data_IF_398212274177
#
_entry.id   IF_398212274177
#
_cell.length_a   1.000
_cell.length_b   1.000
_cell.length_c   1.000
_cell.angle_alpha   90.00
_cell.angle_beta   90.00
_cell.angle_gamma   90.00
#
_symmetry.space_group_name_H-M   'P 1'
#
loop_
_entity.id
_entity.type
_entity.pdbx_description
1 polymer ?
#
# COMPACT_ATOMS: atom_id res chain seq x y z
N UNK A 1 -21.95 -23.66 -10.87
CA UNK A 1 -23.27 -23.94 -11.70
C UNK A 1 -23.39 -24.97 -12.04
N UNK A 2 -24.48 -26.25 -10.66
CA UNK A 2 -24.50 -27.15 -10.85
C UNK A 2 -25.77 -27.21 -11.99
N UNK A 3 -25.83 -28.23 -12.84
CA UNK A 3 -27.39 -27.80 -13.71
C UNK A 3 -28.25 -29.20 -13.50
N UNK A 4 -29.29 -28.38 -12.92
CA UNK A 4 -30.62 -28.45 -12.39
C UNK A 4 -31.15 -29.64 -13.59
N UNK A 5 -31.01 -31.26 -13.49
CA UNK A 5 -30.99 -32.04 -14.09
C UNK A 5 -32.75 -32.75 -14.08
N UNK A 6 -33.88 -31.41 -14.47
CA UNK A 6 -35.23 -31.37 -14.65
C UNK A 6 -35.73 -32.36 -15.58
N UNK A 7 -36.41 -33.53 -15.29
CA UNK A 7 -37.49 -34.01 -16.23
C UNK A 7 -37.56 -33.47 -17.29
N UNK A 8 -37.42 -34.34 -18.75
CA UNK A 8 -37.71 -33.60 -19.92
C UNK A 8 -39.48 -33.25 -20.51
N UNK A 9 -39.19 -31.82 -20.08
CA UNK A 9 -40.59 -30.69 -20.32
C UNK A 9 -41.12 -30.49 -21.95
N UNK A 10 -42.15 -30.64 -22.08
CA UNK A 10 -42.61 -30.16 -23.61
C UNK A 10 -43.40 -28.65 -23.17
N UNK A 11 -42.95 -27.90 -22.96
CA UNK A 11 -43.98 -26.62 -22.12
C UNK A 11 -43.88 -25.29 -23.61
N UNK A 12 -43.08 -26.05 -25.27
CA UNK A 12 -43.57 -25.15 -25.81
C UNK A 12 -44.45 -25.10 -26.70
N UNK A 13 -45.38 -25.97 -26.68
CA UNK A 13 -47.03 -25.65 -27.36
C UNK A 13 -47.72 -24.68 -27.33
N UNK A 14 -48.56 -23.21 -28.11
CA UNK A 14 -49.21 -22.49 -27.09
C UNK A 14 -50.33 -23.30 -27.14
N UNK A 15 -50.91 -24.25 -27.93
CA UNK A 15 -52.21 -24.68 -27.66
C UNK A 15 -52.29 -25.27 -26.28
N UNK A 16 -53.17 -24.33 -25.51
CA UNK A 16 -53.61 -25.19 -24.37
C UNK A 16 -55.26 -25.76 -23.96
N UNK A 17 -55.96 -25.89 -25.47
CA UNK A 17 -57.44 -26.03 -25.41
C UNK A 17 -58.17 -27.69 -25.20
N UNK A 18 -58.42 -27.54 -24.15
CA UNK A 18 -59.23 -28.83 -23.33
C UNK A 18 -57.75 -29.57 -22.55
N UNK A 19 -58.36 -30.98 -21.53
CA UNK A 19 -58.25 -31.03 -20.34
C UNK A 19 -56.68 -31.45 -20.27
N UNK A 20 -56.32 -32.73 -21.63
CA UNK A 20 -55.15 -33.10 -21.47
C UNK A 20 -54.21 -32.15 -22.92
N UNK A 21 -54.46 -30.55 -22.86
CA UNK A 21 -53.47 -29.87 -23.36
C UNK A 21 -53.33 -29.33 -22.21
N UNK A 22 -53.92 -28.65 -21.13
CA UNK A 22 -53.73 -28.34 -19.79
C UNK A 22 -52.81 -28.83 -19.05
N UNK A 23 -52.78 -30.07 -19.09
CA UNK A 23 -52.14 -31.43 -17.84
C UNK A 23 -50.49 -31.20 -18.41
N UNK A 24 -50.25 -30.78 -20.09
CA UNK A 24 -49.05 -31.05 -20.43
C UNK A 24 -48.41 -29.81 -20.61
N UNK A 25 -48.60 -28.94 -21.02
CA UNK A 25 -48.72 -27.50 -21.67
C UNK A 25 -48.28 -26.19 -20.40
N UNK A 26 -49.09 -26.55 -19.26
CA UNK A 26 -49.00 -25.67 -18.47
C UNK A 26 -48.31 -25.55 -17.26
N UNK A 27 -47.03 -24.73 -17.41
CA UNK A 27 -45.83 -24.53 -16.75
C UNK A 27 -46.59 -24.26 -14.83
N UNK A 28 -46.07 -25.86 -13.88
CA UNK A 28 -46.06 -25.39 -12.75
C UNK A 28 -45.11 -25.30 -12.11
N UNK A 29 -44.14 -25.41 -12.69
CA UNK A 29 -42.14 -25.55 -11.86
C UNK A 29 -42.31 -24.42 -10.86
N UNK A 30 -42.49 -23.16 -11.13
CA UNK A 30 -42.22 -21.80 -10.11
C UNK A 30 -42.97 -22.03 -8.82
N UNK A 31 -44.47 -22.51 -8.81
CA UNK A 31 -44.97 -22.94 -7.87
C UNK A 31 -44.77 -24.25 -7.10
N UNK A 32 -44.23 -25.66 -8.15
CA UNK A 32 -43.32 -26.76 -7.20
C UNK A 32 -42.29 -26.49 -6.61
N UNK A 33 -40.99 -25.43 -6.95
CA UNK A 33 -40.30 -24.82 -6.72
C UNK A 33 -40.44 -24.17 -5.45
N UNK A 34 -41.31 -23.23 -5.22
CA UNK A 34 -41.94 -23.22 -4.10
C UNK A 34 -42.13 -23.90 -3.14
N UNK A 35 -43.22 -24.53 -3.49
CA UNK A 35 -43.30 -25.43 -2.39
C UNK A 35 -42.21 -26.31 -2.30
N UNK A 36 -41.19 -26.61 -2.79
CA UNK A 36 -40.40 -27.39 -2.38
C UNK A 36 -39.24 -26.44 -1.46
N UNK A 37 -38.97 -25.42 -1.56
CA UNK A 37 -38.16 -24.69 -0.75
C UNK A 37 -38.98 -24.40 0.46
N UNK A 38 -40.47 -23.95 0.37
CA UNK A 38 -41.01 -24.64 1.78
C UNK A 38 -40.94 -25.16 2.63
N UNK A 39 -40.57 -26.31 1.74
CA UNK A 39 -40.51 -27.84 2.67
C UNK A 39 -39.34 -28.25 2.89
N UNK A 40 -38.32 -27.45 2.14
CA UNK A 40 -36.91 -27.43 2.87
C UNK A 40 -36.57 -26.46 4.04
N UNK A 41 -37.03 -25.58 3.89
CA UNK A 41 -37.05 -24.39 4.73
C UNK A 41 -37.50 -25.14 6.27
N UNK A 42 -38.87 -25.57 6.16
CA UNK A 42 -39.37 -26.64 6.74
C UNK A 42 -38.56 -27.58 7.61
N UNK A 43 -37.24 -28.36 6.86
CA UNK A 43 -36.64 -29.45 6.89
C UNK A 43 -35.42 -28.67 8.13
N UNK A 44 -35.46 -26.94 7.41
CA UNK A 44 -34.53 -26.29 8.78
C UNK A 44 -34.43 -25.63 9.57
N UNK A 45 -35.61 -25.95 9.85
CA UNK A 45 -36.26 -25.21 11.44
C UNK A 45 -37.37 -24.56 11.39
N UNK A 46 -37.95 -24.75 10.24
CA UNK A 46 -39.11 -23.58 9.94
C UNK A 46 -39.05 -22.17 9.29
N UNK A 47 -39.74 -21.72 8.57
CA UNK A 47 -39.83 -20.71 7.07
C UNK A 47 -39.63 -19.56 8.03
N UNK A 48 -38.49 -19.01 7.33
CA UNK A 48 -37.74 -17.47 7.94
C UNK A 48 -38.78 -16.32 8.26
N UNK A 49 -39.68 -16.61 7.18
CA UNK A 49 -40.99 -15.10 7.04
C UNK A 49 -42.04 -15.33 8.01
N UNK A 50 -42.36 -16.59 8.53
CA UNK A 50 -43.26 -16.67 9.44
C UNK A 50 -42.94 -16.26 11.13
N UNK A 51 -41.38 -15.86 11.10
CA UNK A 51 -40.80 -16.21 12.46
C UNK A 51 -40.80 -15.05 13.45
N UNK A 52 -41.04 -14.57 14.33
CA UNK A 52 -40.77 -12.96 15.01
C UNK A 52 -39.74 -12.19 14.64
N UNK A 53 -39.14 -11.36 14.51
CA UNK A 53 -38.19 -11.07 14.23
C UNK A 53 -37.39 -10.85 15.55
N UNK A 54 -37.69 -11.69 16.84
CA UNK A 54 -36.90 -11.71 18.08
C UNK A 54 -36.33 -12.86 18.00
N UNK A 55 -36.99 -13.65 17.57
CA UNK A 55 -36.26 -15.23 17.48
C UNK A 55 -35.01 -15.12 16.11
N UNK A 56 -35.43 -14.27 14.78
CA UNK A 56 -34.22 -14.07 14.42
C UNK A 56 -33.06 -12.94 14.39
N UNK A 57 -33.25 -12.19 15.55
CA UNK A 57 -31.84 -11.98 15.61
C UNK A 57 -31.90 -11.38 17.46
N UNK A 58 -30.80 -12.15 17.91
CA UNK A 58 -30.48 -12.08 19.21
C UNK A 58 -29.23 -10.79 19.23
N UNK A 59 -29.86 -9.66 19.56
CA UNK A 59 -28.98 -8.44 19.77
C UNK A 59 -27.67 -9.10 21.24
N UNK A 60 -26.61 -9.15 20.92
CA UNK A 60 -25.72 -9.61 22.07
C UNK A 60 -25.35 -8.35 22.73
N UNK A 61 -25.26 -7.60 23.10
CA UNK A 61 -24.34 -6.34 23.81
C UNK A 61 -23.25 -7.04 24.15
N UNK A 62 -23.06 -8.36 24.77
CA UNK A 62 -21.72 -8.59 25.75
C UNK A 62 -20.80 -9.05 24.42
N UNK A 63 -20.98 -10.24 23.36
CA UNK A 63 -20.24 -10.89 23.05
C UNK A 63 -19.46 -11.56 23.54
N UNK A 64 -18.86 -12.41 22.86
CA UNK A 64 -18.04 -13.63 23.13
C UNK A 64 -16.54 -13.35 23.99
N UNK A 65 -16.28 -13.45 24.99
CA UNK A 65 -15.41 -13.18 25.66
C UNK A 65 -14.11 -13.69 25.43
N UNK A 66 -14.61 -14.96 24.92
CA UNK A 66 -13.16 -16.18 24.59
C UNK A 66 -12.54 -15.14 23.04
N UNK A 67 -13.50 -14.90 22.17
CA UNK A 67 -13.07 -14.56 20.97
C UNK A 67 -12.71 -13.21 21.55
N UNK A 68 -13.07 -12.12 22.13
CA UNK A 68 -12.32 -11.02 22.68
C UNK A 68 -10.92 -10.92 23.31
N UNK A 69 -10.91 -12.19 24.15
CA UNK A 69 -9.24 -13.11 24.91
C UNK A 69 -8.38 -13.36 23.64
N UNK A 70 -8.84 -14.07 22.50
CA UNK A 70 -8.07 -14.26 21.22
C UNK A 70 -7.64 -12.99 20.66
N UNK A 71 -8.69 -11.81 20.36
CA UNK A 71 -8.27 -10.88 19.98
C UNK A 71 -6.92 -9.95 20.29
N UNK A 72 -7.90 -9.49 21.49
CA UNK A 72 -6.78 -9.19 22.11
C UNK A 72 -5.22 -9.49 22.70
N UNK A 73 -5.25 -10.92 22.20
CA UNK A 73 -3.96 -12.11 22.35
C UNK A 73 -3.62 -11.54 21.50
N UNK A 74 -3.67 -11.80 20.28
CA UNK A 74 -3.17 -11.89 18.81
C UNK A 74 -2.96 -9.97 18.73
N UNK A 75 -3.69 -9.17 18.83
CA UNK A 75 -3.19 -7.79 18.65
C UNK A 75 -3.23 -7.05 19.83
N UNK A 76 -2.04 -6.31 20.37
CA UNK A 76 -2.09 -5.56 21.84
C UNK A 76 -1.85 -4.48 20.86
N UNK A 77 -3.32 -3.66 22.17
CA UNK A 77 -4.00 -2.58 21.89
C UNK A 77 -2.33 -1.82 22.00
N UNK A 78 -2.71 -0.52 20.95
CA UNK A 78 -1.93 0.84 20.94
C UNK A 78 -1.20 1.25 21.96
N UNK A 79 -0.04 1.72 22.57
CA UNK A 79 0.22 2.44 24.11
C UNK A 79 -0.85 3.75 24.35
N UNK A 80 -0.65 3.95 22.83
CA UNK A 80 -2.23 5.27 23.38
C UNK A 80 -3.29 4.85 23.36
N UNK A 81 -3.93 3.83 23.40
CA UNK A 81 -4.87 3.46 23.20
C UNK A 81 -5.14 2.71 24.84
N UNK A 82 -4.06 2.33 24.96
CA UNK A 82 -4.08 2.03 26.90
C UNK A 82 -3.72 2.99 27.56
N UNK A 83 -2.97 3.97 27.22
CA UNK A 83 -2.98 5.18 27.90
C UNK A 83 -4.14 5.83 28.33
N UNK A 84 -5.19 5.77 27.31
CA UNK A 84 -6.67 6.32 27.32
C UNK A 84 -7.80 6.21 28.00
N UNK A 85 -7.31 4.07 27.71
CA UNK A 85 -8.52 3.48 28.39
C UNK A 85 -7.95 3.68 30.08
N UNK A 86 -6.48 3.44 30.26
CA UNK A 86 -6.46 3.99 31.84
C UNK A 86 -6.79 5.35 32.13
N UNK A 87 -7.88 5.22 32.60
CA UNK A 87 -9.15 6.34 32.89
C UNK A 87 -7.92 6.11 34.37
N UNK A 88 -7.75 8.10 34.33
CA UNK A 88 -6.82 8.35 36.19
C UNK A 88 -7.80 8.58 37.15
N UNK A 89 -7.66 8.56 38.13
CA UNK A 89 -8.06 8.39 38.64
C UNK A 89 -8.46 10.07 39.52
N UNK A 90 -7.97 11.00 38.53
CA UNK A 90 -8.70 12.24 38.59
C UNK A 90 -8.95 12.41 37.05
N UNK A 91 -10.30 12.96 37.13
CA UNK A 91 -11.22 13.45 36.08
C UNK A 91 -10.40 14.55 35.16
N UNK A 92 -10.36 14.05 33.73
CA UNK A 92 -9.97 15.20 33.24
C UNK A 92 -10.27 16.33 33.64
N UNK A 93 -9.64 17.35 33.08
CA UNK A 93 -9.98 18.96 33.55
C UNK A 93 -10.87 18.92 32.49
N UNK A 94 -12.24 19.89 32.68
CA UNK A 94 -13.29 20.20 31.42
C UNK A 94 -12.58 21.33 31.07
N UNK A 95 -12.45 20.92 29.48
CA UNK A 95 -11.99 22.06 28.10
C UNK A 95 -13.24 22.81 27.43
N UNK A 96 -14.18 22.78 28.47
CA UNK A 96 -15.52 23.61 28.09
C UNK A 96 -15.33 25.19 28.87
N UNK A 97 -15.73 26.02 27.81
CA UNK A 97 -15.57 27.66 28.47
C UNK A 97 -16.64 27.31 29.84
N UNK A 98 -16.41 27.86 31.07
CA UNK A 98 -17.26 27.84 31.94
C UNK A 98 -18.06 28.82 31.79
N UNK A 99 -19.68 28.76 32.13
CA UNK A 99 -20.51 29.35 31.78
C UNK A 99 -20.07 30.63 32.67
N UNK A 100 -20.08 32.21 31.61
CA UNK A 100 -19.74 33.56 32.23
C UNK A 100 -20.57 34.07 33.37
N UNK A 101 -21.40 33.42 34.54
CA UNK A 101 -22.01 33.16 35.04
C UNK A 101 -21.32 32.59 36.74
N UNK A 102 -20.24 31.77 36.58
CA UNK A 102 -18.92 31.70 37.33
C UNK A 102 -18.56 32.94 38.52
N UNK A 103 -19.36 33.27 39.29
CA UNK A 103 -19.16 33.92 40.25
C UNK A 103 -17.50 33.98 40.89
N UNK A 104 -16.74 33.06 40.53
CA UNK A 104 -15.08 33.34 41.15
C UNK A 104 -14.02 32.93 40.00
N UNK A 105 -13.97 34.28 39.94
CA UNK A 105 -12.74 34.86 38.91
C UNK A 105 -11.80 35.81 39.60
N UNK A 106 -10.65 35.80 39.91
CA UNK A 106 -9.04 36.26 40.09
C UNK A 106 -9.70 37.42 40.15
N UNK A 107 -10.35 38.40 41.17
CA UNK A 107 -10.52 39.66 41.93
C UNK A 107 -10.44 40.87 40.90
N UNK A 108 -10.86 40.69 39.78
CA UNK A 108 -11.06 41.99 39.11
C UNK A 108 -12.67 41.59 38.05
N UNK A 109 -13.33 42.83 39.04
CA UNK A 109 -14.57 42.66 38.95
C UNK A 109 -14.84 43.52 37.47
N UNK A 110 -15.18 42.85 36.70
CA UNK A 110 -15.84 43.41 35.27
C UNK A 110 -16.75 44.45 35.61
N UNK A 111 -16.48 45.92 35.19
CA UNK A 111 -18.26 46.75 34.84
C UNK A 111 -18.80 46.07 34.79
N UNK A 112 -20.31 46.44 35.22
CA UNK A 112 -21.70 46.17 35.26
C UNK A 112 -22.35 46.20 34.07
N UNK A 113 -21.86 47.36 32.97
CA UNK A 113 -22.51 47.14 31.84
C UNK A 113 -21.66 46.64 30.65
N UNK A 114 -22.82 45.85 30.12
CA UNK A 114 -22.37 44.21 28.84
C UNK A 114 -21.94 45.16 27.36
N UNK A 115 -21.41 46.40 26.94
CA UNK A 115 -20.92 47.08 26.33
C UNK A 115 -19.48 47.88 26.55
N UNK A 116 -18.59 46.94 26.35
CA UNK A 116 -17.18 47.41 25.83
C UNK A 116 -17.84 48.61 24.44
N UNK A 117 -17.60 49.48 24.55
CA UNK A 117 -17.65 50.67 23.63
C UNK A 117 -16.33 50.53 22.85
N UNK A 118 -16.39 50.04 21.63
CA UNK A 118 -15.01 49.74 20.93
C UNK A 118 -14.41 50.87 20.52
N UNK A 119 -14.71 51.82 20.77
CA UNK A 119 -13.93 53.33 20.91
C UNK A 119 -13.82 54.14 22.53
N UNK A 120 -12.67 53.60 23.03
CA UNK A 120 -12.64 54.28 24.28
C UNK A 120 -12.29 55.56 24.82
N UNK A 121 -12.79 55.98 23.32
CA UNK A 121 -12.97 57.93 23.33
C UNK A 121 -14.51 57.92 22.83
N UNK A 122 -14.98 58.87 23.35
CA UNK A 122 -16.07 60.03 22.77
C UNK A 122 -15.72 60.48 21.58
N UNK A 123 -16.89 60.55 20.60
CA UNK A 123 -16.18 62.00 19.59
C UNK A 123 -15.91 63.35 20.12
N UNK A 124 -16.68 63.48 20.62
CA UNK A 124 -16.15 64.93 21.26
C UNK A 124 -14.58 64.97 22.11
N UNK A 125 -14.41 63.89 22.59
CA UNK A 125 -13.05 64.34 22.83
C UNK A 125 -12.30 63.65 21.53
N UNK A 126 -12.31 62.73 21.18
CA UNK A 126 -11.85 62.47 19.54
C UNK A 126 -11.20 63.74 18.69
N UNK A 127 -12.26 64.82 18.94
CA UNK A 127 -12.30 66.40 18.19
C UNK A 127 -11.53 67.09 19.04
N UNK A 128 -11.71 67.08 20.16
CA UNK A 128 -10.50 67.76 20.91
C UNK A 128 -9.42 67.52 20.87
N UNK A 129 -9.21 66.11 21.24
CA UNK A 129 -7.68 65.84 20.66
C UNK A 129 -7.00 66.11 19.55
N UNK A 130 -7.83 66.02 18.60
CA UNK A 130 -7.71 66.56 16.99
C UNK A 130 -7.66 67.81 16.82
N UNK A 131 -8.03 68.93 17.83
CA UNK A 131 -7.22 70.14 17.93
C UNK A 131 -6.76 70.37 18.41
N UNK A 132 -6.40 69.57 19.80
CA UNK A 132 -4.87 69.96 20.43
C UNK A 132 -3.86 69.61 19.73
N UNK A 133 -3.71 68.30 19.10
CA UNK A 133 -3.16 68.16 18.22
C UNK A 133 -2.20 68.99 16.75
N UNK A 134 -3.28 69.86 16.34
CA UNK A 134 -3.13 70.74 15.42
C UNK A 134 -3.06 71.96 15.72
N UNK A 135 -3.11 71.93 17.51
CA UNK A 135 -2.40 73.55 17.40
C UNK A 135 -1.24 72.88 18.55
N UNK A 136 -0.48 72.05 18.98
CA UNK A 136 0.72 71.43 19.27
C UNK A 136 1.51 71.28 18.03
N UNK A 137 2.28 72.36 17.77
CA UNK A 137 3.32 72.18 16.84
C UNK A 137 4.75 72.16 17.35
N UNK A 138 4.69 70.31 17.27
CA UNK A 138 6.26 69.81 17.92
C UNK A 138 6.96 70.19 16.64
N UNK A 139 8.29 70.63 16.96
CA UNK A 139 9.00 71.18 16.37
C UNK A 139 9.77 69.84 16.43
N UNK A 140 9.99 69.49 14.67
CA UNK A 140 10.10 68.33 14.27
C UNK A 140 11.87 68.39 14.60
N UNK A 141 12.19 68.95 14.93
CA UNK A 141 14.10 69.45 15.01
C UNK A 141 14.62 68.72 16.02
N UNK A 142 13.64 67.88 17.29
CA UNK A 142 13.68 67.53 18.97
C UNK A 142 13.53 65.89 18.45
N UNK A 143 13.38 65.32 17.38
CA UNK A 143 13.13 63.76 16.81
C UNK A 143 14.60 63.26 17.10
N UNK A 144 15.25 63.38 17.93
CA UNK A 144 17.07 62.26 18.05
C UNK A 144 16.83 60.83 17.50
N UNK A 145 17.59 60.60 16.35
CA UNK A 145 17.26 59.20 15.90
C UNK A 145 17.50 58.08 16.81
N UNK A 146 17.75 57.86 18.20
CA UNK A 146 18.66 57.12 18.89
C UNK A 146 17.24 57.00 19.91
N UNK A 147 16.17 56.71 19.74
CA UNK A 147 15.12 55.95 20.97
C UNK A 147 15.61 54.77 20.21
N UNK A 148 16.85 53.29 20.15
CA UNK A 148 17.09 52.43 20.20
C UNK A 148 16.28 50.80 20.74
N UNK A 149 15.55 51.57 21.57
CA UNK A 149 14.81 50.54 22.55
C UNK A 149 13.05 51.24 22.57
N UNK A 150 12.36 50.53 21.75
CA UNK A 150 10.72 50.65 21.74
C UNK A 150 10.47 49.94 22.90
N UNK A 151 9.93 50.16 24.10
CA UNK A 151 9.39 49.52 25.11
C UNK A 151 8.03 49.03 25.04
N UNK A 152 7.26 49.23 24.05
CA UNK A 152 6.12 48.43 23.23
C UNK A 152 6.75 47.42 22.27
N UNK A 153 7.71 47.46 21.80
CA UNK A 153 8.95 46.36 21.26
C UNK A 153 8.49 44.66 21.56
N UNK A 154 7.33 43.91 21.16
CA UNK A 154 7.88 42.62 22.30
C UNK A 154 8.80 41.84 21.97
N UNK A 155 9.92 42.39 21.94
CA UNK A 155 11.60 42.12 21.68
C UNK A 155 11.08 40.50 22.82
N UNK A 156 10.80 39.21 22.39
CA UNK A 156 10.93 37.95 23.01
C UNK A 156 12.43 37.58 22.97
N UNK A 157 13.26 38.14 23.80
CA UNK A 157 14.47 38.17 24.43
C UNK A 157 13.86 36.95 25.31
N UNK A 158 14.40 35.83 24.29
CA UNK A 158 14.45 34.17 25.06
C UNK A 158 15.36 34.50 25.78
N UNK A 159 15.00 34.89 27.38
CA UNK A 159 15.98 34.84 28.27
C UNK A 159 16.57 33.29 28.60
N UNK A 160 17.79 33.11 28.12
CA UNK A 160 18.52 32.21 29.00
C UNK A 160 18.38 31.67 30.23
N UNK A 161 17.38 31.29 30.83
CA UNK A 161 17.23 31.41 32.26
C UNK A 161 18.25 30.32 32.92
N UNK A 162 18.85 29.59 32.15
CA UNK A 162 19.82 28.89 32.84
C UNK A 162 21.11 28.63 31.15
N UNK A 163 22.15 28.97 31.09
CA UNK A 163 23.14 29.25 30.29
C UNK A 163 23.87 27.93 30.69
N UNK A 164 23.91 27.11 31.66
CA UNK A 164 24.88 25.67 32.04
C UNK A 164 23.63 24.85 32.01
N UNK A 165 22.48 24.63 31.61
CA UNK A 165 21.72 23.62 30.99
C UNK A 165 21.76 23.08 29.67
N UNK A 166 22.17 22.12 29.31
CA UNK A 166 21.97 22.12 27.82
C UNK A 166 20.75 22.10 27.11
N UNK A 167 20.38 23.09 25.62
CA UNK A 167 18.97 23.10 25.71
C UNK A 167 18.58 21.30 25.54
N UNK A 168 17.43 21.43 25.55
CA UNK A 168 16.50 20.32 24.91
C UNK A 168 16.66 19.85 23.41
N UNK A 169 16.74 19.01 23.15
CA UNK A 169 17.25 18.64 21.75
C UNK A 169 15.70 18.79 21.09
N UNK A 170 15.22 19.85 20.16
CA UNK A 170 14.13 19.98 19.32
C UNK A 170 13.24 18.62 18.67
N UNK A 171 11.97 18.18 19.19
CA UNK A 171 11.12 16.85 18.46
C UNK A 171 11.54 16.74 16.93
N UNK A 172 12.13 16.19 16.99
CA UNK A 172 12.46 15.86 15.47
C UNK A 172 11.37 14.98 15.00
N UNK A 173 10.50 15.50 13.97
CA UNK A 173 9.68 14.69 13.10
C UNK A 173 10.23 13.66 12.06
N UNK A 174 9.28 11.95 12.56
CA UNK A 174 9.96 10.94 11.75
C UNK A 174 9.96 10.91 10.35
N UNK A 175 10.95 10.31 10.11
CA UNK A 175 11.15 10.54 8.61
C UNK A 175 9.63 10.23 7.89
N UNK A 176 8.88 9.59 8.19
CA UNK A 176 8.14 8.74 7.82
C UNK A 176 6.75 9.97 7.60
N UNK A 177 6.86 10.83 7.76
CA UNK A 177 5.91 12.12 7.57
C UNK A 177 6.12 12.63 6.30
N UNK A 178 7.44 12.57 6.14
CA UNK A 178 7.95 13.31 4.32
C UNK A 178 7.83 12.24 3.32
N UNK A 179 7.44 10.74 3.66
CA UNK A 179 7.27 10.18 2.94
C UNK A 179 5.80 10.15 1.80
N UNK A 180 5.92 10.10 0.80
CA UNK A 180 4.23 10.69 -0.36
C UNK A 180 3.38 9.22 -0.16
N UNK A 181 2.12 9.41 -0.32
CA UNK A 181 1.45 8.75 -0.08
C UNK A 181 1.54 7.17 -1.42
N UNK A 182 1.04 5.73 -1.05
CA UNK A 182 1.33 4.82 -1.50
C UNK A 182 0.06 5.36 -2.81
N UNK A 183 0.54 5.10 -4.12
CA UNK A 183 -0.81 5.46 -5.56
C UNK A 183 -1.21 3.91 -5.63
N UNK A 184 -2.25 4.51 -6.24
CA UNK A 184 -3.06 3.55 -6.83
C UNK A 184 -2.64 3.24 -8.21
N UNK A 185 -2.08 3.79 -8.76
CA UNK A 185 -1.94 3.63 -10.43
C UNK A 185 -1.42 2.56 -10.89
N UNK A 186 -0.82 1.47 -11.39
CA UNK A 186 -0.19 1.00 -11.55
C UNK A 186 1.15 1.05 -11.61
N UNK A 187 1.09 2.21 -12.92
CA UNK A 187 3.21 2.62 -12.94
C UNK A 187 3.06 3.11 -11.50
N UNK A 188 3.24 3.35 -10.10
CA UNK A 188 3.37 3.83 -8.89
C UNK A 188 3.22 5.71 -9.09
N UNK A 189 2.47 5.97 -10.46
CA UNK A 189 2.48 7.34 -10.42
C UNK A 189 0.48 8.49 -9.14
N UNK A 190 1.15 9.49 -8.77
CA UNK A 190 0.33 10.01 -7.84
C UNK A 190 -0.77 10.33 -9.30
N UNK A 191 -2.18 9.88 -8.72
CA UNK A 191 -3.67 10.02 -9.64
C UNK A 191 -3.56 11.90 -9.34
N UNK A 192 -4.24 12.17 -10.40
CA UNK A 192 -4.67 13.45 -10.32
C UNK A 192 -5.70 13.41 -9.41
N UNK A 193 -6.08 14.74 -9.07
CA UNK A 193 -7.39 14.79 -7.75
C UNK A 193 -8.82 14.85 -9.04
N UNK A 194 -8.37 15.74 -10.35
CA UNK A 194 -9.94 15.50 -11.31
C UNK A 194 -9.03 15.00 -12.46
N UNK A 195 -9.68 13.81 -13.08
CA UNK A 195 -9.14 13.44 -14.38
C UNK A 195 -9.76 14.60 -15.78
N UNK A 196 -8.93 14.85 -16.83
CA UNK A 196 -9.19 15.89 -17.33
C UNK A 196 -10.11 14.48 -18.76
N UNK A 197 -10.70 14.96 -19.05
CA UNK A 197 -11.19 14.01 -20.51
C UNK A 197 -10.39 14.49 -21.62
N UNK A 198 -10.59 13.06 -22.77
CA UNK A 198 -9.72 13.56 -24.10
C UNK A 198 -10.30 14.81 -24.68
N UNK A 199 -9.65 15.29 -25.81
CA UNK A 199 -10.28 16.15 -26.92
C UNK A 199 -10.89 15.14 -27.59
N UNK A 200 -10.90 14.08 -28.47
CA UNK A 200 -11.68 13.14 -28.93
C UNK A 200 -12.62 12.58 -28.52
N UNK A 201 -13.66 12.52 -27.33
CA UNK A 201 -14.37 12.25 -26.71
C UNK A 201 -15.48 13.22 -26.72
N UNK A 202 -15.10 14.84 -26.94
CA UNK A 202 -16.31 16.12 -26.92
C UNK A 202 -16.99 15.47 -28.27
N UNK A 203 -18.18 16.72 -28.11
CA UNK A 203 -19.26 15.96 -29.12
C UNK A 203 -18.92 16.56 -30.33
N UNK A 204 -18.11 17.92 -30.42
CA UNK A 204 -17.17 17.69 -31.69
C UNK A 204 -16.31 18.15 -31.58
N UNK A 205 -15.37 16.90 -31.79
CA UNK A 205 -13.86 16.68 -31.55
C UNK A 205 -12.78 17.23 -32.77
N UNK A 206 -11.85 17.57 -32.71
CA UNK A 206 -11.03 17.82 -34.01
C UNK A 206 -10.92 16.14 -34.67
N UNK A 207 -10.72 16.39 -36.07
CA UNK A 207 -10.88 15.04 -36.99
C UNK A 207 -9.47 14.24 -36.54
N UNK A 208 -8.24 15.19 -36.25
CA UNK A 208 -7.13 14.63 -36.02
C UNK A 208 -7.32 13.82 -34.45
N UNK A 209 -8.08 14.12 -33.65
CA UNK A 209 -8.26 13.82 -32.08
C UNK A 209 -9.14 12.63 -32.07
N UNK A 210 -10.29 12.71 -32.57
CA UNK A 210 -11.01 11.54 -33.07
C UNK A 210 -10.46 10.36 -33.54
N UNK A 211 -9.62 10.78 -34.93
CA UNK A 211 -8.85 9.35 -35.39
C UNK A 211 -7.60 8.85 -34.67
N UNK A 212 -7.27 9.74 -33.82
CA UNK A 212 -6.32 9.05 -32.84
C UNK A 212 -6.87 8.03 -31.82
N UNK A 213 -8.38 8.80 -31.29
CA UNK A 213 -9.13 7.73 -30.35
C UNK A 213 -9.08 6.37 -31.03
N UNK A 214 -10.14 6.75 -32.03
CA UNK A 214 -10.62 5.25 -32.39
C UNK A 214 -9.40 4.47 -33.00
N UNK A 215 -8.13 5.13 -33.38
CA UNK A 215 -7.21 3.84 -33.75
C UNK A 215 -6.11 3.42 -32.04
N UNK A 216 -6.58 4.47 -31.40
CA UNK A 216 -5.76 3.89 -30.02
C UNK A 216 -6.80 2.91 -29.30
N UNK A 217 -7.86 2.51 -29.44
CA UNK A 217 -8.86 1.76 -29.14
C UNK A 217 -9.13 0.26 -30.03
N UNK A 218 -8.64 0.96 -31.40
CA UNK A 218 -8.59 -0.25 -32.21
C UNK A 218 -7.64 -1.47 -31.88
N UNK A 219 -6.60 -0.38 -31.36
CA UNK A 219 -5.26 -1.23 -31.10
C UNK A 219 -5.17 -2.12 -30.05
N UNK A 220 -5.76 -1.65 -29.29
CA UNK A 220 -6.16 -1.99 -28.04
C UNK A 220 -7.14 -3.60 -27.86
N UNK A 221 -7.87 -3.43 -28.89
CA UNK A 221 -8.64 -4.57 -29.30
C UNK A 221 -7.74 -5.59 -29.91
N UNK A 222 -7.33 -5.30 -30.72
CA UNK A 222 -6.75 -5.99 -31.23
C UNK A 222 -5.50 -6.48 -30.55
N UNK A 223 -4.92 -6.17 -29.67
CA UNK A 223 -3.63 -6.27 -28.40
C UNK A 223 -4.90 -7.26 -27.57
N UNK A 224 -5.72 -7.28 -27.03
CA UNK A 224 -6.50 -8.22 -26.58
C UNK A 224 -6.90 -9.52 -27.11
N UNK A 225 -7.86 -9.60 -28.66
CA UNK A 225 -6.95 -10.93 -29.24
C UNK A 225 -6.07 -11.58 -29.74
N UNK A 226 -4.90 -10.55 -30.01
CA UNK A 226 -3.49 -11.40 -29.63
C UNK A 226 -2.97 -12.36 -28.50
N UNK A 227 -3.70 -11.50 -27.55
CA UNK A 227 -3.63 -11.76 -26.07
C UNK A 227 -4.37 -13.39 -25.59
N UNK A 228 -5.53 -13.28 -26.51
CA UNK A 228 -6.72 -14.46 -26.42
C UNK A 228 -5.80 -15.50 -27.24
N UNK A 229 -5.21 -15.43 -27.92
CA UNK A 229 -4.86 -16.07 -29.39
C UNK A 229 -3.72 -17.11 -28.35
N UNK A 230 -2.54 -16.43 -27.92
CA UNK A 230 -1.55 -16.35 -27.89
C UNK A 230 -1.40 -17.40 -25.97
N UNK A 231 -2.55 -17.19 -25.18
CA UNK A 231 -3.05 -18.38 -24.16
C UNK A 231 -3.54 -19.61 -24.96
N UNK A 232 -4.76 -19.09 -25.71
CA UNK A 232 -5.19 -20.30 -26.78
C UNK A 232 -3.54 -21.64 -27.13
N UNK A 233 -2.95 -20.78 -28.06
CA UNK A 233 -1.56 -20.99 -28.22
C UNK A 233 -0.69 -21.88 -26.86
N UNK A 234 -0.24 -21.43 -26.20
CA UNK A 234 0.10 -21.57 -25.32
C UNK A 234 -0.79 -22.89 -24.03
N UNK A 235 -2.20 -22.84 -24.09
CA UNK A 235 -2.45 -24.06 -24.16
C UNK A 235 -2.54 -25.26 -24.67
N UNK A 236 -2.95 -25.15 -25.66
CA UNK A 236 -2.65 -26.34 -26.93
C UNK A 236 -1.21 -27.24 -26.40
N UNK A 237 0.04 -26.18 -26.58
CA UNK A 237 1.24 -26.18 -26.55
C UNK A 237 1.44 -27.54 -25.51
N UNK A 238 0.46 -26.66 -24.05
CA UNK A 238 0.61 -28.02 -22.42
C UNK A 238 -0.18 -28.85 -23.01
N UNK A 239 -1.65 -29.16 -23.40
CA UNK A 239 -1.56 -30.14 -23.89
C UNK A 239 -0.99 -31.25 -24.71
N UNK A 240 -0.45 -30.47 -25.78
CA UNK A 240 0.53 -31.20 -26.85
C UNK A 240 1.52 -31.94 -26.17
N UNK A 241 2.28 -31.41 -25.18
CA UNK A 241 3.44 -32.03 -23.72
C UNK A 241 3.02 -32.47 -23.13
N UNK A 242 1.63 -32.70 -22.81
CA UNK A 242 1.19 -33.43 -21.96
C UNK A 242 0.96 -34.70 -22.61
N UNK A 243 -0.24 -35.07 -23.56
CA UNK A 243 0.17 -35.78 -24.15
C UNK A 243 1.44 -36.60 -24.98
N UNK A 244 2.41 -35.74 -25.18
CA UNK A 244 3.48 -36.49 -25.04
C UNK A 244 4.32 -37.47 -24.48
N UNK A 245 3.78 -36.89 -23.27
CA UNK A 245 4.50 -37.23 -22.18
C UNK A 245 4.02 -38.43 -21.29
N UNK A 246 2.33 -38.83 -21.71
CA UNK A 246 1.39 -39.71 -21.60
C UNK A 246 1.89 -40.80 -22.74
N UNK A 247 2.48 -40.18 -23.99
CA UNK A 247 2.51 -41.57 -25.02
C UNK A 247 3.66 -41.63 -25.00
N UNK A 248 4.48 -41.78 -24.42
CA UNK A 248 6.14 -42.23 -23.74
C UNK A 248 5.90 -43.65 -22.84
N UNK A 249 5.29 -44.41 -23.16
CA UNK A 249 4.65 -45.31 -22.44
C UNK A 249 6.49 -46.31 -22.65
N UNK A 250 7.74 -45.46 -22.38
CA UNK A 250 8.69 -46.43 -21.02
C UNK A 250 9.49 -47.49 -22.16
N UNK A 251 9.74 -46.56 -23.92
CA UNK A 251 10.97 -47.15 -24.19
C UNK A 251 11.88 -46.04 -23.53
N UNK A 252 12.54 -46.25 -22.66
CA UNK A 252 13.72 -45.43 -22.65
C UNK A 252 15.11 -45.85 -23.20
N UNK A 253 15.34 -45.43 -24.95
CA UNK A 253 16.53 -45.57 -25.36
C UNK A 253 17.38 -45.26 -24.52
N UNK A 254 17.77 -45.71 -23.75
CA UNK A 254 19.53 -45.39 -23.03
C UNK A 254 20.10 -45.13 -23.91
N UNK A 255 20.63 -43.88 -24.60
CA UNK A 255 21.41 -43.09 -25.03
C UNK A 255 22.23 -42.60 -24.54
N UNK A 256 22.58 -43.23 -23.36
CA UNK A 256 23.93 -42.97 -22.32
C UNK A 256 25.24 -42.79 -22.74
N UNK A 257 25.16 -42.13 -23.91
CA UNK A 257 26.78 -41.90 -24.50
C UNK A 257 27.69 -40.64 -24.47
N UNK A 258 28.20 -40.41 -23.61
CA UNK A 258 29.33 -39.52 -23.20
C UNK A 258 29.00 -38.48 -22.50
N UNK A 259 29.78 -38.23 -21.02
CA UNK A 259 31.33 -39.22 -20.74
C UNK A 259 32.09 -38.72 -19.46
N UNK A 260 31.63 -39.88 -18.74
CA UNK A 260 32.63 -39.85 -17.65
C UNK A 260 34.02 -41.23 -17.46
N UNK A 261 34.56 -41.55 -18.43
CA UNK A 261 35.15 -42.29 -18.75
C UNK A 261 36.92 -41.47 -18.02
N UNK A 262 37.20 -42.57 -17.33
CA UNK A 262 38.49 -42.60 -16.93
C UNK A 262 39.05 -42.08 -15.38
N UNK A 263 38.32 -43.04 -14.83
CA UNK A 263 39.22 -43.54 -13.67
C UNK A 263 39.07 -44.88 -13.23
N UNK A 264 40.10 -45.67 -13.88
CA UNK A 264 40.42 -47.26 -14.00
C UNK A 264 40.86 -47.28 -12.50
N UNK A 265 40.77 -48.37 -12.05
CA UNK A 265 40.51 -49.34 -10.71
C UNK A 265 41.62 -49.59 -10.65
N UNK A 266 42.38 -49.80 -9.29
CA UNK A 266 43.34 -51.52 -8.95
C UNK A 266 43.20 -51.47 -7.67
N UNK A 267 42.88 -52.96 -6.89
CA UNK A 267 42.96 -53.77 -6.14
C UNK A 267 42.09 -53.58 -5.17
N UNK A 268 41.02 -54.53 -4.62
CA UNK A 268 40.26 -54.80 -3.84
C UNK A 268 41.30 -54.99 -3.05
N UNK A 269 40.74 -55.12 -1.55
CA UNK A 269 41.42 -55.89 -0.21
C UNK A 269 42.69 -55.01 0.44
N UNK A 270 42.21 -54.58 1.77
CA UNK A 270 42.17 -54.79 3.02
C UNK A 270 42.42 -53.83 4.02
N UNK A 271 41.44 -54.29 5.11
CA UNK A 271 41.45 -53.23 6.03
C UNK A 271 42.58 -53.45 6.82
N UNK A 272 44.01 -52.53 6.01
CA UNK A 272 45.35 -52.77 7.22
C UNK A 272 45.38 -51.33 8.39
N UNK A 273 45.81 -52.17 9.26
CA UNK A 273 45.97 -51.39 10.58
C UNK A 273 46.64 -49.49 10.15
N UNK A 274 46.23 -48.90 10.88
CA UNK A 274 46.61 -47.46 10.34
C UNK A 274 47.78 -47.51 10.96
N UNK A 275 49.19 -47.49 10.42
CA UNK A 275 50.36 -47.50 10.96
C UNK A 275 50.61 -45.62 11.41
N UNK A 276 51.01 -45.79 13.03
CA UNK A 276 51.34 -44.29 13.63
C UNK A 276 51.99 -43.31 12.40
N UNK A 277 51.62 -42.29 11.64
CA UNK A 277 52.17 -41.69 10.76
C UNK A 277 53.69 -41.35 11.11
N UNK A 278 54.57 -41.69 10.40
CA UNK A 278 56.30 -41.96 10.56
C UNK A 278 57.03 -40.01 10.85
N UNK A 279 57.83 -39.73 11.88
CA UNK A 279 58.04 -38.30 11.77
C UNK A 279 58.44 -38.18 10.44
N UNK A 280 58.17 -37.34 9.85
CA UNK A 280 58.68 -36.62 8.74
C UNK A 280 60.36 -35.60 8.67
N UNK A 281 60.60 -36.23 7.66
CA UNK A 281 62.06 -35.39 7.34
C UNK A 281 62.07 -34.22 7.24
N UNK A 282 63.34 -33.23 7.31
CA UNK A 282 63.51 -31.55 6.72
C UNK A 282 63.35 -31.89 5.90
N UNK A 283 63.28 -32.60 4.80
CA UNK A 283 63.30 -32.28 2.77
C UNK A 283 61.90 -32.45 2.65
N UNK A 284 61.07 -33.44 3.42
CA UNK A 284 59.88 -33.10 3.27
C UNK A 284 59.14 -32.28 3.53
N UNK A 285 59.21 -32.03 4.85
CA UNK A 285 58.56 -30.28 5.95
C UNK A 285 58.96 -29.09 4.68
N UNK A 286 60.25 -29.20 4.28
CA UNK A 286 60.41 -28.18 3.41
C UNK A 286 59.33 -28.44 2.08
N UNK A 287 59.40 -29.73 1.29
CA UNK A 287 58.45 -29.75 -0.11
C UNK A 287 57.18 -29.29 0.22
N UNK A 288 57.02 -29.92 1.43
CA UNK A 288 55.42 -29.09 2.07
C UNK A 288 54.95 -27.62 2.17
N UNK A 289 55.84 -26.97 3.15
CA UNK A 289 55.89 -25.63 3.03
C UNK A 289 55.66 -24.74 1.56
N UNK A 290 56.83 -25.40 0.57
CA UNK A 290 56.49 -24.78 -0.42
C UNK A 290 55.43 -24.91 -1.15
N UNK A 291 54.64 -26.27 -1.47
CA UNK A 291 53.44 -26.52 -1.70
C UNK A 291 52.58 -25.65 -1.28
N UNK A 292 52.32 -25.61 0.10
CA UNK A 292 51.26 -24.96 1.18
C UNK A 292 51.51 -23.02 0.63
N UNK A 293 53.09 -22.53 0.57
CA UNK A 293 53.33 -21.31 -0.05
C UNK A 293 52.79 -21.13 -1.51
N UNK A 294 52.51 -22.20 -2.55
CA UNK A 294 52.32 -21.59 -3.64
C UNK A 294 50.66 -21.74 -3.80
N UNK A 295 50.19 -22.95 -2.72
CA UNK A 295 48.85 -23.10 -2.64
C UNK A 295 48.14 -21.64 -2.04
N UNK A 296 49.08 -20.90 -0.64
CA UNK A 296 48.37 -19.96 -0.67
C UNK A 296 48.73 -19.11 -1.58
N UNK A 297 49.54 -18.74 -2.62
CA UNK A 297 49.42 -17.62 -3.37
C UNK A 297 48.55 -17.96 -4.54
N UNK A 298 48.48 -18.90 -4.89
CA UNK A 298 47.06 -18.91 -6.08
C UNK A 298 45.80 -18.67 -5.29
N UNK A 299 45.66 -18.69 -4.05
CA UNK A 299 44.31 -18.56 -3.26
C UNK A 299 43.95 -16.77 -3.28
N UNK A 300 45.48 -15.77 -3.08
CA UNK A 300 45.41 -14.97 -2.57
C UNK A 300 45.13 -14.31 -4.27
N UNK A 301 45.83 -14.84 -5.50
CA UNK A 301 45.47 -14.06 -6.75
C UNK A 301 44.11 -14.74 -7.37
N UNK A 302 43.81 -16.13 -6.92
CA UNK A 302 42.20 -16.03 -7.52
C UNK A 302 41.31 -15.06 -6.40
N UNK A 303 41.62 -14.73 -5.37
CA UNK A 303 40.82 -13.93 -4.24
C UNK A 303 41.00 -12.31 -5.08
N UNK A 304 42.15 -12.19 -5.57
CA UNK A 304 42.72 -10.39 -6.07
C UNK A 304 41.63 -10.50 -7.59
N UNK A 305 41.67 -11.63 -8.80
CA UNK A 305 41.27 -11.74 -9.56
C UNK A 305 39.21 -11.84 -9.24
N UNK A 306 38.86 -12.25 -8.37
CA UNK A 306 37.48 -12.15 -8.16
C UNK A 306 37.05 -10.88 -7.56
N UNK A 307 37.96 -10.07 -6.82
CA UNK A 307 37.90 -8.50 -6.56
C UNK A 307 37.83 -7.40 -7.71
N UNK A 308 38.81 -8.04 -8.46
CA UNK A 308 38.80 -7.18 -9.85
C UNK A 308 37.92 -7.50 -10.73
N UNK A 309 37.12 -8.28 -10.65
CA UNK A 309 35.79 -8.87 -11.68
C UNK A 309 34.68 -8.12 -10.54
N UNK A 310 34.23 -7.97 -9.69
CA UNK A 310 33.57 -7.60 -8.66
C UNK A 310 33.65 -5.89 -8.85
N UNK A 311 34.74 -5.54 -8.82
CA UNK A 311 34.88 -4.10 -9.51
C UNK A 311 34.58 -3.59 -10.73
N UNK A 312 34.74 -4.24 -11.72
CA UNK A 312 34.60 -4.28 -13.27
C UNK A 312 32.67 -4.70 -12.83
N UNK A 313 31.75 -4.89 -12.44
CA UNK A 313 30.95 -5.42 -12.37
C UNK A 313 30.32 -4.63 -11.77
N UNK A 314 30.45 -3.75 -10.71
CA UNK A 314 30.28 -2.67 -10.33
C UNK A 314 29.91 -1.81 -10.85
N UNK A 315 31.16 -1.17 -11.92
CA UNK A 315 31.18 -0.07 -12.79
C UNK A 315 30.53 -0.47 -14.27
N UNK A 316 30.02 -1.75 -14.11
CA UNK A 316 29.53 -1.73 -15.31
C UNK A 316 27.76 -1.71 -14.83
N UNK A 317 27.77 -2.02 -13.31
CA UNK A 317 26.23 -1.83 -12.97
C UNK A 317 25.75 -0.14 -12.84
N UNK A 318 26.95 0.41 -12.48
CA UNK A 318 27.15 2.12 -12.01
C UNK A 318 26.32 2.57 -13.46
N UNK A 319 27.60 2.20 -14.78
CA UNK A 319 26.73 2.73 -15.96
C UNK A 319 25.37 2.25 -16.43
N UNK A 320 25.29 1.05 -16.00
CA UNK A 320 23.60 0.80 -16.55
C UNK A 320 22.86 1.40 -15.74
N UNK A 321 23.02 2.08 -14.18
CA UNK A 321 21.77 2.79 -13.80
C UNK A 321 21.94 3.99 -13.92
N UNK A 322 23.22 4.61 -14.51
CA UNK A 322 22.99 5.86 -15.33
C UNK A 322 22.50 5.66 -16.85
N UNK A 323 22.60 5.01 -17.28
CA UNK A 323 21.30 5.14 -18.56
C UNK A 323 20.06 4.68 -18.13
N UNK A 324 19.62 4.15 -17.15
CA UNK A 324 18.57 3.36 -17.24
C UNK A 324 18.25 4.92 -16.47
N UNK A 325 18.75 6.15 -15.91
CA UNK A 325 18.51 6.85 -15.04
C UNK A 325 17.87 7.73 -16.26
N UNK A 326 18.82 7.99 -17.35
CA UNK A 326 19.17 9.03 -18.28
C UNK A 326 17.75 8.50 -19.43
N UNK A 327 17.30 7.19 -19.50
CA UNK A 327 16.07 6.74 -20.49
C UNK A 327 15.13 7.00 -19.22
N UNK A 328 14.77 6.90 -18.06
CA UNK A 328 13.79 7.34 -17.19
C UNK A 328 13.56 8.69 -17.41
N UNK A 329 14.59 9.18 -17.45
CA UNK A 329 14.50 11.22 -17.30
C UNK A 329 13.70 11.48 -18.71
N UNK A 330 14.12 10.54 -19.85
CA UNK A 330 13.81 10.72 -21.34
C UNK A 330 12.18 10.30 -21.33
N UNK A 331 11.58 8.95 -20.94
CA UNK A 331 10.80 8.42 -20.29
C UNK A 331 9.47 9.52 -19.98
N UNK A 332 10.29 9.94 -18.82
CA UNK A 332 9.35 10.65 -17.59
C UNK A 332 8.88 12.56 -18.74
N UNK A 333 10.06 12.90 -19.23
CA UNK A 333 9.66 13.82 -20.26
C UNK A 333 8.80 13.68 -21.18
N UNK A 334 8.86 12.93 -22.22
CA UNK A 334 7.86 12.29 -23.18
C UNK A 334 6.76 12.42 -22.62
N UNK A 335 6.65 10.97 -20.94
CA UNK A 335 5.28 11.19 -20.31
C UNK A 335 4.60 12.33 -19.92
N UNK A 336 5.48 13.08 -19.51
CA UNK A 336 4.71 14.79 -18.77
C UNK A 336 4.31 15.55 -20.17
N UNK A 337 4.63 14.71 -21.73
CA UNK A 337 3.84 15.50 -22.84
C UNK A 337 2.64 14.19 -22.97
N UNK A 338 2.54 13.02 -22.03
CA UNK A 338 1.26 12.14 -22.27
C UNK A 338 0.45 11.78 -21.13
N UNK A 339 0.06 13.19 -19.92
CA UNK A 339 -0.35 13.30 -19.37
C UNK A 339 -1.90 13.12 -19.95
N UNK A 340 -2.42 12.53 -20.61
CA UNK A 340 -3.80 12.77 -21.35
C UNK A 340 -4.11 11.03 -20.74
N UNK A 341 -3.26 10.32 -20.75
CA UNK A 341 -3.97 9.07 -20.84
C UNK A 341 -4.62 8.74 -18.98
N UNK A 342 -5.23 7.83 -19.55
CA UNK A 342 -6.06 7.26 -18.23
C UNK A 342 -5.36 6.27 -17.68
N UNK A 343 -5.09 6.69 -15.97
CA UNK A 343 -4.48 5.91 -15.03
C UNK A 343 -5.04 4.47 -14.52
N UNK A 344 -4.30 3.65 -15.50
CA UNK A 344 -4.75 2.27 -14.97
C UNK A 344 -4.53 1.93 -13.11
N UNK A 345 -5.90 1.71 -12.52
CA UNK A 345 -5.63 0.86 -11.23
C UNK A 345 -4.74 -0.25 -10.90
N UNK A 346 -3.82 -0.17 -9.75
CA UNK A 346 -3.41 -1.07 -9.45
C UNK A 346 -4.56 -2.55 -8.47
N UNK A 347 -4.58 -3.45 -9.51
CA UNK A 347 -5.91 -4.34 -8.77
C UNK A 347 -5.09 -4.87 -8.06
N UNK A 348 -5.24 -4.71 -6.63
CA UNK A 348 -4.96 -5.52 -5.30
C UNK A 348 -5.59 -6.55 -5.36
N UNK A 349 -5.06 -8.46 -5.45
CA UNK A 349 -5.87 -9.04 -5.23
C UNK A 349 -6.46 -9.09 -3.44
N UNK A 350 -8.11 -9.37 -4.05
CA UNK A 350 -8.57 -9.80 -2.47
C UNK A 350 -8.10 -10.61 -1.68
N UNK A 351 -7.59 -10.40 -0.33
CA UNK A 351 -6.32 -11.51 0.62
C UNK A 351 -5.25 -11.43 0.75
N UNK A 352 -5.03 -10.12 0.25
CA UNK A 352 -3.13 -9.65 1.44
C UNK A 352 -1.67 -10.25 0.78
N UNK A 353 -1.67 -10.95 -0.50
CA UNK A 353 -1.06 -11.76 -1.15
C UNK A 353 -0.14 -9.68 -1.57
N UNK A 354 0.47 -9.57 -1.26
CA UNK A 354 1.32 -8.36 -1.65
C UNK A 354 2.26 -8.74 -2.81
N UNK A 355 2.24 -8.42 -4.03
CA UNK A 355 3.01 -9.43 -5.40
C UNK A 355 4.34 -9.36 -5.46
#
# INVERSE_FOLDING_TARGET
MSATVGAPQQFKQPSRKGKKAWRKNVDVTEVQEGLDQVREEEIKGGVLAEKPSEELFILDPTGDEEVQRKVQKKFKSLRADEIIAQRSAISAVDSRKRPSNSRVTDGVIEPKTKKSRSDWVTREEWLRLKKVAREAKLDETSIQPSVVHDPWAMEAKEEQEFSFLEKKKPVVAPKTLSHAPISLAANGKAIPSVIKPKAGTSYNPSFQDWDELITKEGEKEVEAEKLRLDEQKREADRIARIEAAEGDDGQIKSDDESVWEGFESEYEAESMKKKRPERKTKAQRNKILRRKEAERKAKAEAKMKKREQQAAQAKAISKQIEENEKAKLAVAKAEESSEDDEPTLRKRPFGGRTP
#
